data_IF_715535189771
#
_entry.id   IF_715535189771
#
_cell.length_a   1.000
_cell.length_b   1.000
_cell.length_c   1.000
_cell.angle_alpha   90.00
_cell.angle_beta   90.00
_cell.angle_gamma   90.00
#
_symmetry.space_group_name_H-M   'P 1'
#
loop_
_entity.id
_entity.type
_entity.pdbx_description
1 polymer ?
#
# COMPACT_ATOMS: atom_id res chain seq x y z
N UNK A 1 18.88 0.90 4.79
CA UNK A 1 19.48 0.22 5.84
C UNK A 1 20.05 1.48 6.62
N UNK A 2 19.91 1.50 7.89
CA UNK A 2 20.37 2.17 8.83
C UNK A 2 22.31 1.98 8.88
N UNK A 3 23.03 2.71 9.23
CA UNK A 3 24.26 2.94 8.76
C UNK A 3 24.95 1.39 9.76
N UNK A 4 24.04 1.04 10.80
CA UNK A 4 24.30 -0.19 11.87
C UNK A 4 23.67 -1.05 11.67
N UNK A 5 23.24 -1.78 10.69
CA UNK A 5 22.50 -2.98 10.72
C UNK A 5 23.34 -3.97 9.32
N UNK A 6 24.10 -3.47 8.91
CA UNK A 6 24.95 -3.98 7.91
C UNK A 6 26.03 -5.14 8.42
N UNK A 7 26.19 -6.17 8.25
CA UNK A 7 27.19 -6.85 8.64
C UNK A 7 28.75 -6.87 8.24
N UNK A 8 29.77 -6.42 8.62
CA UNK A 8 31.01 -5.39 8.13
C UNK A 8 31.20 -7.21 7.34
N UNK A 9 31.57 -8.15 7.32
CA UNK A 9 32.01 -9.04 6.67
C UNK A 9 31.59 -10.16 6.06
N UNK A 10 31.07 -10.52 4.74
CA UNK A 10 30.62 -11.25 4.00
C UNK A 10 31.05 -12.80 3.71
N UNK A 11 30.93 -13.70 3.86
CA UNK A 11 31.38 -15.04 3.57
C UNK A 11 31.66 -15.03 2.05
N UNK A 12 32.27 -15.64 1.65
CA UNK A 12 32.38 -16.33 0.47
C UNK A 12 32.25 -17.88 0.39
N UNK A 13 31.49 -18.19 -0.43
CA UNK A 13 31.28 -19.34 -1.25
C UNK A 13 31.68 -20.03 -2.19
N UNK A 14 32.30 -21.25 -2.32
CA UNK A 14 32.53 -22.17 -2.91
C UNK A 14 31.27 -22.74 -4.12
N UNK A 15 31.80 -23.29 -4.92
CA UNK A 15 30.41 -23.99 -6.38
C UNK A 15 29.96 -25.03 -5.58
N UNK A 16 30.42 -25.45 -4.65
CA UNK A 16 29.70 -27.19 -3.90
C UNK A 16 28.60 -26.19 -2.28
N UNK A 17 28.49 -25.03 -1.99
CA UNK A 17 28.02 -24.57 -1.30
C UNK A 17 28.42 -24.94 0.49
N UNK A 18 30.24 -24.69 0.04
CA UNK A 18 30.74 -24.53 1.60
C UNK A 18 31.49 -23.25 1.45
N UNK A 19 30.82 -22.71 2.94
CA UNK A 19 32.02 -20.99 3.53
C UNK A 19 33.25 -21.86 3.14
N UNK A 20 34.08 -20.78 2.43
CA UNK A 20 35.73 -20.60 2.37
C UNK A 20 36.17 -20.03 3.25
N UNK A 21 36.29 -21.02 4.26
CA UNK A 21 37.03 -19.94 5.94
C UNK A 21 37.86 -18.97 5.80
N UNK A 22 38.88 -19.36 4.87
CA UNK A 22 39.74 -18.19 4.99
C UNK A 22 39.53 -17.05 4.17
N UNK A 23 38.28 -16.94 3.49
CA UNK A 23 37.55 -15.73 2.65
C UNK A 23 36.65 -14.83 2.79
N UNK A 24 36.80 -13.89 3.44
CA UNK A 24 36.15 -13.04 3.83
C UNK A 24 36.45 -11.44 3.37
N UNK A 25 35.25 -11.13 2.91
CA UNK A 25 35.34 -9.87 2.28
C UNK A 25 34.75 -8.59 3.15
N UNK A 26 35.21 -7.49 2.63
CA UNK A 26 34.14 -6.45 3.73
C UNK A 26 33.66 -6.20 2.61
N UNK A 27 31.88 -5.97 3.67
CA UNK A 27 31.12 -5.76 2.38
C UNK A 27 30.87 -4.21 2.03
N UNK A 28 30.57 -3.62 0.71
CA UNK A 28 31.19 -2.34 -0.29
C UNK A 28 30.00 -1.56 0.46
N UNK A 29 30.19 0.04 0.94
CA UNK A 29 29.55 0.87 1.53
C UNK A 29 28.53 1.27 0.67
N UNK A 30 28.43 0.83 -0.64
CA UNK A 30 27.04 0.70 -1.47
C UNK A 30 26.09 0.12 -1.10
N UNK A 31 26.10 -1.22 -0.54
CA UNK A 31 25.00 -1.81 0.29
C UNK A 31 24.54 -1.16 1.50
N UNK A 32 25.29 -0.51 2.34
CA UNK A 32 24.61 0.82 3.44
C UNK A 32 23.95 2.15 2.59
N UNK A 33 23.59 2.47 1.53
CA UNK A 33 23.53 3.37 0.82
C UNK A 33 21.78 3.59 0.95
N UNK A 34 21.41 4.80 0.93
CA UNK A 34 19.71 4.94 1.11
C UNK A 34 19.11 4.35 -0.18
N UNK A 35 18.37 3.66 0.55
CA UNK A 35 17.52 2.75 -0.55
C UNK A 35 15.91 3.71 -1.01
N UNK A 36 15.84 4.77 -2.00
CA UNK A 36 14.91 5.34 -2.28
C UNK A 36 14.09 4.47 -3.74
N UNK A 37 12.96 3.90 -3.15
CA UNK A 37 12.08 3.34 -4.45
C UNK A 37 11.20 4.46 -5.24
N UNK A 38 10.72 5.52 -4.72
CA UNK A 38 10.39 6.26 -5.65
C UNK A 38 11.48 7.12 -6.71
N UNK A 39 12.81 7.29 -6.38
CA UNK A 39 13.67 7.65 -7.46
C UNK A 39 14.00 6.27 -7.94
N UNK A 40 14.23 5.37 -8.04
CA UNK A 40 14.03 4.11 -8.51
C UNK A 40 12.94 3.95 -9.85
N UNK A 41 11.76 4.01 -9.06
CA UNK A 41 10.83 4.11 -10.04
C UNK A 41 10.70 4.62 -11.40
N UNK A 42 10.84 5.61 -10.62
CA UNK A 42 10.85 7.47 -12.16
C UNK A 42 12.13 7.13 -12.94
N UNK A 43 13.31 6.58 -12.12
CA UNK A 43 14.28 6.51 -13.47
C UNK A 43 13.89 5.18 -14.24
N UNK A 44 13.94 4.11 -13.64
CA UNK A 44 13.64 2.85 -14.55
C UNK A 44 12.21 3.12 -15.26
N UNK A 45 11.25 3.83 -15.02
CA UNK A 45 10.69 4.04 -16.19
C UNK A 45 10.82 5.21 -17.47
N UNK A 46 11.63 6.38 -17.23
CA UNK A 46 12.30 7.22 -17.90
C UNK A 46 13.73 6.02 -18.67
N UNK A 47 14.08 5.12 -18.17
CA UNK A 47 15.07 4.33 -18.87
C UNK A 47 14.56 3.36 -19.90
N UNK A 48 13.28 2.63 -19.75
CA UNK A 48 12.68 1.82 -20.11
C UNK A 48 11.68 2.37 -21.37
N UNK A 49 11.47 3.80 -21.45
CA UNK A 49 11.00 4.66 -22.47
C UNK A 49 12.12 4.45 -23.43
N UNK A 50 13.37 4.59 -23.26
CA UNK A 50 14.21 4.95 -24.37
C UNK A 50 14.68 3.87 -24.97
N UNK A 51 14.07 2.62 -24.96
CA UNK A 51 14.11 1.35 -25.74
C UNK A 51 13.15 1.16 -26.60
N UNK A 52 12.22 2.25 -26.55
CA UNK A 52 10.82 2.00 -27.60
C UNK A 52 11.48 2.57 -28.80
N UNK A 53 10.64 1.89 -29.99
CA UNK A 53 10.97 2.17 -31.28
C UNK A 53 9.73 3.15 -31.40
N UNK A 54 10.32 4.08 -32.12
CA UNK A 54 8.72 5.02 -32.77
C UNK A 54 8.26 4.10 -34.12
N UNK A 55 6.65 4.63 -33.37
CA UNK A 55 6.13 3.90 -34.99
C UNK A 55 5.03 5.50 -35.11
N UNK A 56 4.70 5.59 -36.30
CA UNK A 56 3.67 6.55 -36.96
C UNK A 56 2.74 6.33 -37.83
N UNK A 57 1.26 6.69 -38.14
CA UNK A 57 0.49 6.25 -39.46
C UNK A 57 1.17 7.16 -40.23
N UNK A 58 0.94 6.16 -41.54
CA UNK A 58 0.92 7.10 -42.69
C UNK A 58 1.08 8.22 -43.34
N UNK A 59 1.30 9.64 -43.47
CA UNK A 59 0.76 10.42 -43.61
C UNK A 59 0.01 10.97 -44.94
N UNK A 60 0.30 9.56 -45.81
CA UNK A 60 -0.82 10.01 -47.05
C UNK A 60 -2.41 9.06 -46.58
N UNK A 61 -2.60 8.31 -45.04
CA UNK A 61 -3.72 7.80 -45.18
C UNK A 61 -4.54 8.26 -45.33
N UNK A 62 -5.51 8.40 -45.96
CA UNK A 62 -7.15 8.88 -46.21
C UNK A 62 -7.28 10.04 -46.51
N UNK A 63 -6.02 10.30 -47.40
CA UNK A 63 -5.25 11.74 -48.23
C UNK A 63 -5.38 11.52 -49.55
N UNK A 64 -5.50 10.00 -50.04
CA UNK A 64 -5.41 9.94 -51.68
C UNK A 64 -6.71 9.85 -52.35
N UNK A 65 -8.10 10.15 -51.97
CA UNK A 65 -8.68 10.51 -52.42
C UNK A 65 -9.51 11.51 -52.38
N UNK A 66 -9.44 11.67 -53.81
CA UNK A 66 -10.06 13.08 -54.29
C UNK A 66 -11.83 13.21 -53.80
N UNK A 67 -12.27 14.06 -52.90
CA UNK A 67 -13.23 14.20 -52.05
C UNK A 67 -13.39 15.58 -52.01
N UNK A 68 -14.65 16.21 -52.34
CA UNK A 68 -15.44 17.55 -52.26
C UNK A 68 -16.63 18.00 -51.48
N UNK A 69 -16.63 18.57 -50.90
CA UNK A 69 -18.04 18.88 -50.49
C UNK A 69 -19.26 19.19 -51.16
N UNK A 70 -20.24 18.69 -51.13
CA UNK A 70 -21.40 19.06 -52.48
C UNK A 70 -21.86 20.16 -51.42
N UNK A 71 -21.90 20.70 -50.31
CA UNK A 71 -22.67 21.97 -50.21
C UNK A 71 -23.82 21.53 -48.90
N UNK A 72 -24.80 22.23 -49.45
CA UNK A 72 -26.27 22.41 -48.74
C UNK A 72 -27.11 22.37 -49.59
N UNK A 73 -28.20 21.71 -49.49
CA UNK A 73 -29.22 21.38 -50.25
C UNK A 73 -29.53 20.18 -51.01
N UNK A 74 -28.56 19.30 -50.48
CA UNK A 74 -28.41 18.14 -51.29
C UNK A 74 -29.33 16.88 -50.05
N UNK A 75 -30.02 17.13 -49.55
CA UNK A 75 -30.50 16.36 -47.84
C UNK A 75 -29.21 15.58 -47.43
N UNK A 76 -28.06 15.61 -47.58
CA UNK A 76 -26.89 15.26 -47.18
C UNK A 76 -26.14 15.54 -46.05
N UNK A 77 -25.09 15.41 -45.20
CA UNK A 77 -24.19 16.15 -44.30
C UNK A 77 -22.96 16.89 -45.28
N UNK A 78 -22.46 17.76 -44.72
CA UNK A 78 -21.63 18.55 -45.35
C UNK A 78 -20.38 18.07 -45.58
N UNK A 79 -19.84 16.74 -45.47
CA UNK A 79 -18.32 16.04 -45.30
C UNK A 79 -18.22 15.79 -46.92
N UNK A 80 -17.42 16.05 -47.17
CA UNK A 80 -16.07 15.88 -48.58
C UNK A 80 -16.30 14.61 -48.82
N UNK A 81 -16.94 14.21 -50.45
CA UNK A 81 -16.98 12.60 -50.73
C UNK A 81 -16.77 12.60 -52.22
N UNK A 82 -16.51 11.47 -52.60
CA UNK A 82 -15.58 11.24 -53.38
C UNK A 82 -16.23 11.13 -54.85
N UNK A 83 -16.00 11.97 -55.48
CA UNK A 83 -16.50 12.29 -56.83
C UNK A 83 -16.67 10.51 -58.06
N UNK A 84 -17.06 11.20 -58.97
CA UNK A 84 -17.46 10.01 -60.20
C UNK A 84 -19.03 9.02 -59.69
N UNK A 85 -19.21 8.22 -60.44
CA UNK A 85 -20.14 7.31 -60.43
C UNK A 85 -19.60 5.62 -60.94
N UNK A 86 -19.96 4.87 -60.90
CA UNK A 86 -20.28 3.98 -61.27
C UNK A 86 -19.66 2.35 -60.19
N UNK A 87 -18.93 2.82 -59.33
CA UNK A 87 -18.50 2.51 -58.09
C UNK A 87 -18.87 2.37 -56.60
N UNK A 88 -19.01 1.47 -55.83
CA UNK A 88 -19.80 1.48 -54.43
C UNK A 88 -19.03 2.87 -53.78
N UNK A 89 -17.87 2.92 -54.12
CA UNK A 89 -17.11 4.29 -53.31
C UNK A 89 -17.65 5.88 -53.30
N UNK A 90 -17.79 5.57 -54.75
CA UNK A 90 -18.56 7.09 -55.29
C UNK A 90 -19.66 7.40 -54.80
N UNK A 91 -19.89 9.16 -54.06
CA UNK A 91 -20.89 9.25 -52.95
C UNK A 91 -20.49 9.12 -51.58
N UNK A 92 -19.65 8.35 -50.85
CA UNK A 92 -19.35 7.87 -49.36
C UNK A 92 -17.99 9.33 -49.45
N UNK A 93 -18.49 9.20 -47.99
CA UNK A 93 -17.70 10.50 -47.18
C UNK A 93 -15.87 10.05 -47.25
N UNK A 94 -15.51 10.99 -47.08
CA UNK A 94 -13.84 10.68 -47.65
C UNK A 94 -13.55 12.00 -46.14
N UNK A 95 -11.93 12.29 -46.33
CA UNK A 95 -11.61 12.82 -45.08
C UNK A 95 -11.14 12.62 -43.69
N UNK A 96 -12.65 12.80 -43.43
CA UNK A 96 -13.28 13.05 -42.02
C UNK A 96 -12.79 11.43 -41.38
N UNK A 97 -12.40 12.05 -39.74
CA UNK A 97 -11.98 11.20 -38.65
C UNK A 97 -13.04 10.27 -38.28
N UNK A 98 -14.46 10.60 -38.69
CA UNK A 98 -16.00 9.98 -38.17
C UNK A 98 -15.74 9.29 -39.78
N UNK A 99 -15.28 9.46 -40.93
CA UNK A 99 -15.53 8.44 -42.04
C UNK A 99 -14.77 7.32 -42.29
N UNK A 100 -15.18 5.94 -42.65
CA UNK A 100 -14.71 5.06 -42.92
C UNK A 100 -13.52 5.32 -44.01
N UNK A 101 -12.39 4.60 -43.94
CA UNK A 101 -11.36 5.03 -44.86
C UNK A 101 -10.84 6.39 -45.02
N UNK A 102 -11.33 7.45 -44.21
CA UNK A 102 -10.91 9.22 -43.64
C UNK A 102 -9.57 8.62 -42.93
N UNK A 103 -9.07 9.96 -42.91
CA UNK A 103 -7.92 10.16 -41.76
C UNK A 103 -8.42 10.38 -40.25
N UNK A 104 -7.29 9.88 -39.10
CA UNK A 104 -7.31 9.80 -37.83
C UNK A 104 -7.33 10.91 -37.26
N UNK A 105 -7.54 11.89 -36.53
CA UNK A 105 -7.56 13.26 -36.08
C UNK A 105 -6.12 12.82 -35.18
N UNK A 106 -5.82 13.95 -35.08
CA UNK A 106 -3.85 13.86 -34.73
C UNK A 106 -3.08 12.65 -34.85
N UNK A 107 -3.18 12.35 -36.05
CA UNK A 107 -2.35 10.75 -36.31
C UNK A 107 -1.08 11.12 -35.59
N UNK A 108 -0.65 9.75 -35.58
CA UNK A 108 0.96 9.48 -34.63
C UNK A 108 1.70 9.82 -36.01
N UNK A 109 2.98 11.18 -35.05
CA UNK A 109 4.22 11.15 -35.77
C UNK A 109 4.96 10.83 -35.26
N UNK A 110 5.88 10.44 -36.43
CA UNK A 110 7.74 10.33 -35.69
C UNK A 110 8.18 10.74 -34.48
N UNK A 111 8.11 12.15 -35.32
CA UNK A 111 8.72 12.96 -34.04
C UNK A 111 8.20 13.61 -33.04
N UNK A 112 7.56 12.85 -32.17
CA UNK A 112 6.64 12.14 -30.58
C UNK A 112 8.26 12.09 -29.98
N UNK A 113 8.07 13.02 -28.63
CA UNK A 113 9.30 12.51 -27.59
C UNK A 113 9.27 11.33 -26.84
N UNK A 114 9.80 10.30 -27.43
CA UNK A 114 9.95 9.13 -27.27
C UNK A 114 11.25 9.13 -26.08
N UNK A 115 11.98 9.35 -26.13
CA UNK A 115 13.31 9.15 -25.14
C UNK A 115 13.51 10.15 -24.53
N UNK A 116 13.91 10.33 -23.18
CA UNK A 116 13.91 11.21 -21.91
C UNK A 116 15.53 10.62 -21.35
N UNK A 117 16.14 12.03 -21.39
CA UNK A 117 17.49 12.32 -20.72
C UNK A 117 17.19 12.70 -19.50
N UNK A 118 17.96 11.53 -18.34
CA UNK A 118 18.29 11.67 -17.25
C UNK A 118 19.41 11.94 -16.67
N UNK A 119 19.19 12.52 -15.85
CA UNK A 119 20.96 12.99 -14.92
C UNK A 119 21.13 11.77 -14.46
N UNK A 120 22.73 11.82 -14.60
CA UNK A 120 23.84 11.28 -14.67
C UNK A 120 23.63 10.52 -12.92
N UNK A 121 23.79 11.56 -12.14
CA UNK A 121 23.55 11.51 -10.71
C UNK A 121 22.44 10.43 -10.15
N UNK A 122 21.09 11.19 -10.52
CA UNK A 122 20.15 10.58 -10.28
C UNK A 122 19.99 8.90 -11.01
N UNK A 123 20.45 8.66 -12.04
CA UNK A 123 20.71 7.19 -12.52
C UNK A 123 21.69 6.36 -11.72
N UNK A 124 22.50 6.55 -11.15
CA UNK A 124 23.84 6.52 -10.49
C UNK A 124 23.01 6.38 -8.98
N UNK A 125 21.96 7.29 -8.58
CA UNK A 125 21.47 6.74 -7.38
C UNK A 125 20.51 5.90 -7.10
N UNK A 126 19.28 5.87 -8.41
CA UNK A 126 18.66 4.64 -8.60
C UNK A 126 19.88 2.95 -8.38
N UNK A 127 20.91 2.89 -9.56
CA UNK A 127 21.63 2.18 -9.24
C UNK A 127 21.75 1.04 -7.85
N UNK A 128 22.33 2.61 -7.30
CA UNK A 128 23.09 2.37 -5.94
C UNK A 128 22.11 2.00 -4.89
N UNK A 129 20.75 2.63 -5.20
CA UNK A 129 19.60 1.98 -4.26
C UNK A 129 18.46 0.12 -4.48
N UNK A 130 19.37 -0.02 -5.86
CA UNK A 130 18.74 -0.95 -6.33
C UNK A 130 19.84 -2.02 -5.57
N UNK A 131 21.05 -2.01 -5.31
CA UNK A 131 21.68 -2.64 -5.24
C UNK A 131 21.98 -2.55 -3.84
N UNK A 132 21.93 -1.89 -2.91
CA UNK A 132 21.71 -1.91 -1.40
C UNK A 132 20.14 -2.58 -1.09
N UNK A 133 19.13 -2.76 -1.97
CA UNK A 133 18.22 -3.21 -1.44
C UNK A 133 18.68 -4.96 -1.96
N UNK A 134 19.23 -5.18 -2.98
CA UNK A 134 19.46 -6.86 -3.15
C UNK A 134 20.25 -7.72 -2.18
N UNK A 135 20.85 -6.76 -0.94
CA UNK A 135 21.89 -7.39 0.20
C UNK A 135 20.47 -7.36 1.54
N UNK A 136 19.45 -6.80 1.48
CA UNK A 136 18.22 -6.95 2.28
C UNK A 136 17.12 -8.24 1.85
N UNK A 137 17.16 -9.41 2.49
CA UNK A 137 16.63 -10.56 2.24
C UNK A 137 15.18 -10.16 2.54
N UNK A 138 14.57 -9.61 3.22
CA UNK A 138 12.58 -9.20 3.48
C UNK A 138 12.58 -8.51 1.88
N UNK A 139 13.37 -7.54 1.23
CA UNK A 139 12.89 -6.96 0.19
C UNK A 139 13.21 -7.62 -1.30
N UNK A 140 13.83 -8.07 -0.75
CA UNK A 140 14.05 -10.06 -1.82
C UNK A 140 13.30 -10.83 -1.96
N UNK A 141 12.60 -11.12 -0.70
CA UNK A 141 11.23 -11.73 -0.69
C UNK A 141 9.97 -11.30 -1.24
N UNK A 142 9.91 -10.29 -1.00
CA UNK A 142 8.79 -9.62 -1.20
C UNK A 142 8.32 -9.12 -2.73
N UNK A 143 9.54 -8.94 -3.33
CA UNK A 143 9.79 -9.20 -5.09
C UNK A 143 9.35 -10.08 -5.47
N UNK A 144 9.23 -11.70 -4.54
CA UNK A 144 9.02 -12.65 -4.83
C UNK A 144 10.07 -13.87 -5.40
N UNK A 145 10.88 -13.76 -5.11
CA UNK A 145 12.00 -14.60 -5.29
C UNK A 145 12.47 -15.65 -3.67
N UNK A 146 12.16 -16.97 -4.38
CA UNK A 146 12.28 -17.88 -3.46
C UNK A 146 13.46 -18.35 -2.61
N UNK A 147 13.98 -17.56 -1.21
CA UNK A 147 15.13 -17.74 -1.06
C UNK A 147 15.45 -18.53 0.46
N UNK A 148 14.22 -19.22 0.67
CA UNK A 148 14.32 -19.90 2.09
C UNK A 148 15.60 -21.09 2.10
N UNK A 149 15.81 -21.40 1.53
CA UNK A 149 17.45 -22.32 1.78
C UNK A 149 18.56 -21.61 1.12
N UNK A 150 18.89 -20.29 1.38
CA UNK A 150 19.98 -19.26 0.65
C UNK A 150 20.61 -19.04 2.30
N UNK A 151 21.96 -19.72 2.05
CA UNK A 151 22.79 -19.45 3.35
C UNK A 151 23.04 -18.15 4.04
N UNK A 152 23.35 -16.93 3.03
CA UNK A 152 24.01 -15.28 3.31
C UNK A 152 22.95 -14.68 2.19
N UNK A 153 22.78 -13.05 3.07
CA UNK A 153 22.65 -12.24 1.85
C UNK A 153 23.63 -10.77 2.06
N UNK A 154 24.68 -10.28 1.69
CA UNK A 154 24.68 -10.39 -0.45
C UNK A 154 25.56 -12.05 -0.11
N UNK A 155 24.92 -12.40 -1.53
CA UNK A 155 25.43 -13.79 -1.80
C UNK A 155 26.76 -13.48 -2.36
N UNK A 156 27.69 -14.17 -2.00
CA UNK A 156 28.76 -14.08 -2.50
C UNK A 156 29.26 -15.49 -3.18
N UNK A 157 29.91 -15.32 -4.26
CA UNK A 157 30.66 -17.01 -4.52
C UNK A 157 32.16 -16.25 -5.11
N UNK A 158 32.97 -18.30 -5.16
CA UNK A 158 34.42 -18.02 -5.97
C UNK A 158 34.17 -17.46 -7.17
N UNK A 159 35.45 -17.29 -7.81
CA UNK A 159 35.93 -16.53 -8.97
C UNK A 159 35.98 -17.87 -9.78
N UNK A 160 35.66 -19.10 -9.48
CA UNK A 160 35.64 -20.25 -10.02
C UNK A 160 34.48 -20.69 -11.10
N UNK A 161 33.19 -19.78 -10.26
CA UNK A 161 32.15 -19.68 -10.99
C UNK A 161 32.14 -18.95 -12.59
N UNK A 162 33.27 -18.06 -12.90
CA UNK A 162 33.49 -17.63 -13.55
C UNK A 162 33.82 -18.38 -15.20
N UNK A 163 34.96 -19.65 -14.63
CA UNK A 163 35.65 -20.63 -15.83
C UNK A 163 34.09 -21.55 -16.07
N UNK A 164 32.77 -21.77 -14.75
CA UNK A 164 31.73 -22.49 -15.39
C UNK A 164 31.61 -22.39 -17.42
N UNK A 165 31.72 -23.28 -18.30
CA UNK A 165 31.76 -23.34 -19.62
C UNK A 165 30.12 -24.15 -19.89
N UNK A 166 29.60 -24.94 -19.23
CA UNK A 166 28.52 -26.11 -19.38
C UNK A 166 27.64 -25.35 -18.72
N UNK A 167 26.28 -25.36 -19.33
CA UNK A 167 24.93 -25.29 -18.62
C UNK A 167 24.61 -26.54 -17.93
N UNK A 168 25.20 -27.77 -17.85
CA UNK A 168 25.01 -28.88 -17.30
C UNK A 168 25.77 -28.58 -15.41
N UNK A 169 27.46 -27.96 -15.34
CA UNK A 169 27.80 -27.59 -14.32
C UNK A 169 26.93 -26.13 -13.89
N UNK A 170 26.67 -25.07 -14.33
CA UNK A 170 25.70 -24.29 -13.85
C UNK A 170 24.65 -24.60 -13.48
N UNK A 171 23.99 -25.60 -13.59
CA UNK A 171 22.41 -26.05 -13.02
C UNK A 171 22.93 -26.80 -11.68
N UNK A 172 24.42 -27.26 -11.89
CA UNK A 172 24.91 -28.38 -10.33
C UNK A 172 24.87 -27.10 -9.59
N UNK A 173 25.63 -26.44 -9.78
CA UNK A 173 26.21 -25.56 -8.99
C UNK A 173 24.58 -24.62 -8.25
N UNK A 174 23.89 -24.01 -9.46
CA UNK A 174 22.74 -23.77 -8.51
C UNK A 174 22.05 -24.24 -7.59
N UNK A 175 21.78 -25.38 -8.06
CA UNK A 175 20.90 -26.62 -6.95
C UNK A 175 21.81 -26.48 -5.74
N UNK A 176 23.67 -26.74 -5.55
CA UNK A 176 24.01 -26.56 -4.75
C UNK A 176 23.51 -25.59 -3.93
N UNK A 177 24.01 -24.37 -4.18
CA UNK A 177 23.29 -23.18 -3.69
C UNK A 177 22.05 -23.03 -3.27
N UNK A 178 21.01 -23.62 -3.36
CA UNK A 178 19.80 -23.95 -2.85
C UNK A 178 18.58 -23.14 -3.98
N UNK A 179 19.44 -22.38 -4.81
CA UNK A 179 18.93 -21.29 -5.64
C UNK A 179 17.58 -22.45 -6.77
N UNK A 180 17.89 -23.45 -6.89
CA UNK A 180 16.95 -24.03 -7.77
C UNK A 180 15.45 -23.84 -7.01
N UNK A 181 14.73 -23.86 -6.50
CA UNK A 181 13.71 -23.61 -6.38
C UNK A 181 12.99 -22.23 -6.99
N UNK A 182 13.86 -21.36 -7.08
CA UNK A 182 13.42 -19.84 -7.60
C UNK A 182 13.51 -20.22 -9.04
N UNK A 183 14.34 -20.77 -9.25
CA UNK A 183 14.05 -21.36 -10.92
C UNK A 183 13.56 -21.77 -11.11
N UNK A 184 13.11 -23.03 -10.91
CA UNK A 184 11.87 -23.71 -10.83
C UNK A 184 10.19 -23.39 -10.92
N UNK A 185 10.18 -21.75 -9.85
CA UNK A 185 9.25 -20.86 -9.88
C UNK A 185 9.30 -20.07 -11.43
N UNK A 186 10.46 -20.01 -12.06
CA UNK A 186 10.26 -19.39 -13.99
C UNK A 186 10.27 -20.64 -14.53
N UNK A 187 10.29 -21.78 -14.99
CA UNK A 187 9.71 -22.78 -15.41
C UNK A 187 8.78 -23.06 -15.06
N UNK A 188 8.10 -23.07 -14.13
CA UNK A 188 6.26 -22.78 -14.05
C UNK A 188 5.49 -21.85 -14.58
N UNK A 189 5.85 -21.28 -14.62
CA UNK A 189 5.11 -19.04 -14.90
C UNK A 189 5.24 -18.93 -16.20
N UNK A 190 5.99 -19.82 -17.18
CA UNK A 190 5.77 -19.67 -18.84
C UNK A 190 4.79 -20.11 -18.88
N UNK A 191 4.20 -19.13 -19.51
CA UNK A 191 2.86 -18.75 -20.16
C UNK A 191 2.74 -18.31 -21.21
N UNK A 192 1.70 -17.91 -22.26
CA UNK A 192 1.23 -17.09 -23.66
C UNK A 192 0.77 -15.92 -22.80
N UNK A 193 1.51 -14.93 -23.44
CA UNK A 193 0.63 -13.61 -23.30
C UNK A 193 -0.68 -13.12 -24.04
N UNK A 194 -1.61 -12.58 -22.88
CA UNK A 194 -2.74 -12.44 -23.31
C UNK A 194 -2.39 -11.20 -24.22
N UNK A 195 -3.64 -11.09 -24.92
CA UNK A 195 -3.95 -10.28 -26.15
C UNK A 195 -2.81 -9.80 -27.17
N UNK A 196 -2.91 -8.88 -28.23
CA UNK A 196 -2.47 -8.18 -29.55
C UNK A 196 -0.56 -9.11 -29.11
N UNK A 197 -0.21 -9.08 -27.90
CA UNK A 197 1.62 -8.93 -27.91
C UNK A 197 2.19 -10.46 -28.25
N UNK A 198 1.57 -11.34 -28.59
CA UNK A 198 1.44 -12.81 -29.14
C UNK A 198 1.87 -12.74 -31.02
N UNK A 199 1.30 -11.80 -31.18
CA UNK A 199 1.80 -11.88 -33.28
C UNK A 199 2.37 -10.63 -33.40
N UNK A 200 3.00 -10.31 -31.94
CA UNK A 200 4.46 -9.10 -31.68
C UNK A 200 5.85 -9.43 -31.70
N UNK A 201 6.07 -10.68 -32.16
CA UNK A 201 6.93 -11.39 -31.04
C UNK A 201 6.97 -11.36 -29.77
N UNK A 202 6.29 -11.27 -28.72
CA UNK A 202 6.33 -11.28 -27.38
C UNK A 202 5.12 -12.50 -27.04
N UNK A 203 5.57 -13.55 -27.56
CA UNK A 203 4.39 -14.74 -27.27
C UNK A 203 4.53 -15.48 -26.16
N UNK A 204 5.51 -15.32 -25.45
CA UNK A 204 5.89 -15.79 -23.84
C UNK A 204 6.16 -15.02 -22.87
N UNK A 205 5.30 -15.07 -21.56
CA UNK A 205 6.25 -14.56 -20.56
C UNK A 205 6.12 -15.19 -19.23
N UNK A 206 7.59 -15.25 -18.84
CA UNK A 206 7.65 -15.86 -17.59
C UNK A 206 8.55 -14.83 -16.51
N UNK A 207 8.58 -15.16 -14.88
CA UNK A 207 9.23 -14.49 -14.29
C UNK A 207 10.25 -14.08 -14.26
N UNK A 208 11.48 -13.48 -14.02
CA UNK A 208 12.86 -13.22 -13.60
C UNK A 208 13.14 -13.96 -12.80
N UNK A 209 14.16 -14.75 -13.16
CA UNK A 209 14.86 -15.20 -12.23
C UNK A 209 16.26 -14.28 -11.73
N UNK A 210 17.24 -15.28 -10.70
CA UNK A 210 18.32 -14.68 -10.08
C UNK A 210 19.49 -13.52 -11.09
N UNK A 211 19.80 -12.58 -10.76
CA UNK A 211 20.75 -11.70 -11.19
C UNK A 211 22.49 -12.68 -11.21
N UNK A 212 22.99 -12.92 -12.07
CA UNK A 212 24.36 -13.49 -11.80
C UNK A 212 25.41 -12.45 -12.31
N UNK A 213 26.18 -11.71 -11.60
CA UNK A 213 27.09 -10.50 -11.63
C UNK A 213 28.58 -10.96 -11.76
N UNK A 214 29.41 -10.65 -12.20
CA UNK A 214 30.81 -11.35 -12.14
C UNK A 214 31.66 -10.04 -13.03
N UNK A 215 32.61 -10.42 -13.03
CA UNK A 215 33.82 -9.24 -13.44
C UNK A 215 34.10 -9.38 -14.90
N UNK A 216 34.85 -10.98 -15.21
CA UNK A 216 35.53 -11.37 -16.29
C UNK A 216 34.79 -12.29 -16.77
N UNK A 217 34.57 -12.17 -18.23
CA UNK A 217 33.84 -13.63 -18.88
C UNK A 217 34.54 -14.75 -19.31
N UNK A 218 34.54 -15.65 -18.81
CA UNK A 218 35.64 -16.41 -18.84
C UNK A 218 34.92 -17.68 -19.04
N UNK A 219 33.62 -17.57 -19.64
CA UNK A 219 32.74 -18.72 -20.34
C UNK A 219 31.73 -18.44 -19.42
N UNK A 220 31.11 -18.01 -18.55
CA UNK A 220 30.18 -18.03 -17.31
C UNK A 220 28.58 -17.30 -18.29
N UNK A 221 28.84 -16.30 -19.44
CA UNK A 221 27.61 -15.69 -19.76
C UNK A 221 27.72 -17.39 -20.56
N UNK A 222 28.19 -18.26 -21.71
CA UNK A 222 27.35 -18.75 -22.31
C UNK A 222 27.08 -19.90 -21.75
N UNK A 223 27.41 -20.43 -20.28
CA UNK A 223 27.00 -21.43 -19.37
C UNK A 223 25.76 -21.25 -18.92
N UNK A 224 25.21 -19.98 -18.44
CA UNK A 224 24.09 -19.67 -17.88
C UNK A 224 23.12 -18.55 -18.72
N UNK A 225 23.65 -18.54 -19.81
CA UNK A 225 22.08 -17.86 -20.23
C UNK A 225 21.15 -18.74 -20.87
N UNK A 226 21.26 -19.75 -21.02
CA UNK A 226 20.31 -21.05 -21.37
C UNK A 226 19.32 -21.40 -20.79
N UNK A 227 19.59 -21.30 -19.36
CA UNK A 227 18.71 -21.36 -17.76
C UNK A 227 17.62 -20.44 -17.74
N UNK A 228 16.58 -20.70 -17.97
CA UNK A 228 15.05 -19.46 -17.89
C UNK A 228 15.20 -18.68 -17.03
N UNK A 229 15.17 -17.41 -17.04
CA UNK A 229 15.20 -16.42 -15.57
C UNK A 229 16.40 -16.07 -15.28
N UNK A 230 17.47 -16.57 -15.74
CA UNK A 230 18.80 -16.57 -15.27
C UNK A 230 19.54 -15.49 -15.85
N UNK A 231 19.71 -13.94 -15.36
CA UNK A 231 20.55 -13.26 -16.90
C UNK A 231 21.83 -12.91 -15.74
N UNK A 232 23.01 -13.18 -16.86
CA UNK A 232 23.86 -12.54 -16.57
C UNK A 232 24.21 -10.61 -16.54
N UNK A 233 25.24 -10.67 -16.02
CA UNK A 233 25.88 -8.51 -15.99
C UNK A 233 27.03 -8.40 -15.72
N UNK A 234 28.04 -7.92 -16.22
CA UNK A 234 29.22 -7.34 -15.75
C UNK A 234 29.11 -6.38 -14.61
N UNK A 235 29.88 -6.42 -13.88
CA UNK A 235 29.65 -4.98 -12.55
C UNK A 235 30.37 -3.85 -13.33
N UNK A 236 31.07 -3.96 -14.60
CA UNK A 236 31.33 -2.59 -14.81
C UNK A 236 30.34 -1.74 -15.74
N UNK A 237 29.09 -2.64 -15.97
CA UNK A 237 27.84 -2.17 -16.98
C UNK A 237 26.78 -2.53 -16.00
N UNK A 238 27.08 -2.38 -14.94
CA UNK A 238 25.53 -2.76 -14.20
C UNK A 238 24.10 -1.39 -14.84
N UNK A 239 23.39 -2.64 -14.62
CA UNK A 239 21.82 -1.85 -15.41
C UNK A 239 20.92 -1.94 -14.79
N UNK A 240 19.77 -0.72 -14.09
CA UNK A 240 19.22 -0.86 -13.56
C UNK A 240 17.59 -1.64 -13.84
N UNK A 241 17.59 -1.57 -15.36
CA UNK A 241 16.36 -2.63 -15.69
C UNK A 241 16.39 -3.57 -15.05
N UNK A 242 17.84 -4.05 -15.15
CA UNK A 242 18.05 -5.63 -14.47
C UNK A 242 18.44 -6.00 -13.26
N UNK A 243 18.51 -5.15 -12.49
CA UNK A 243 18.86 -4.79 -11.17
C UNK A 243 16.99 -4.72 -10.39
N UNK A 244 16.74 -3.81 -10.69
CA UNK A 244 14.82 -3.07 -10.51
C UNK A 244 13.86 -3.50 -11.40
N UNK A 245 13.68 -4.82 -12.22
CA UNK A 245 12.58 -5.16 -13.04
C UNK A 245 11.32 -4.72 -13.06
N UNK A 246 10.82 -3.52 -13.65
CA UNK A 246 9.99 -2.68 -13.39
C UNK A 246 9.60 -1.99 -12.35
N UNK A 247 10.68 -1.54 -11.87
CA UNK A 247 11.30 -0.14 -10.83
C UNK A 247 10.76 -1.08 -9.16
N UNK A 248 10.30 -1.89 -9.46
CA UNK A 248 10.72 -2.63 -7.56
C UNK A 248 12.06 -3.12 -7.46
N UNK A 249 12.41 -2.61 -6.55
CA UNK A 249 13.61 -3.40 -6.01
C UNK A 249 13.97 -4.70 -5.37
N UNK A 250 15.07 -5.45 -4.84
CA UNK A 250 14.79 -6.31 -4.20
C UNK A 250 14.90 -7.35 -5.04
N UNK A 251 15.67 -7.21 -6.45
CA UNK A 251 16.09 -8.49 -7.26
C UNK A 251 17.03 -9.81 -6.52
N UNK A 252 16.80 -10.86 -6.07
CA UNK A 252 17.45 -11.94 -5.97
C UNK A 252 19.20 -11.55 -6.93
N UNK A 253 20.04 -11.25 -6.77
CA UNK A 253 21.60 -11.27 -7.03
C UNK A 253 22.95 -11.98 -6.03
N UNK A 254 23.11 -12.56 -7.15
CA UNK A 254 24.79 -13.36 -6.78
C UNK A 254 25.86 -12.96 -7.12
N UNK A 255 26.92 -12.67 -6.24
CA UNK A 255 27.97 -11.97 -6.61
C UNK A 255 28.72 -12.89 -6.71
N UNK A 256 30.24 -13.04 -7.98
CA UNK A 256 31.10 -13.35 -7.57
C UNK A 256 32.43 -12.41 -7.10
N UNK A 257 33.13 -13.01 -6.27
CA UNK A 257 34.22 -12.28 -5.27
C UNK A 257 34.68 -11.28 -5.91
N UNK A 258 35.41 -11.43 -7.10
CA UNK A 258 35.45 -10.20 -7.85
C UNK A 258 35.38 -8.94 -8.21
N UNK A 259 33.61 -9.70 -8.62
CA UNK A 259 32.51 -8.37 -9.04
C UNK A 259 32.57 -8.19 -7.38
N UNK A 260 32.57 -8.55 -6.23
CA UNK A 260 32.12 -7.58 -4.86
C UNK A 260 32.88 -7.05 -4.60
N UNK A 261 34.22 -7.32 -4.82
CA UNK A 261 35.45 -6.55 -4.26
C UNK A 261 35.59 -4.93 -5.01
N UNK A 262 35.77 -5.38 -6.19
CA UNK A 262 35.24 -4.01 -7.00
C UNK A 262 34.39 -2.97 -7.33
N UNK A 263 32.95 -3.05 -6.16
CA UNK A 263 31.92 -2.54 -5.99
C UNK A 263 32.67 -1.12 -5.32
N UNK A 264 33.38 -1.24 -4.95
CA UNK A 264 34.14 0.04 -3.69
C UNK A 264 34.68 0.46 -4.36
N UNK A 265 35.79 0.25 -5.48
CA UNK A 265 36.32 1.34 -6.55
C UNK A 265 35.21 1.91 -7.68
N UNK A 266 33.97 1.16 -7.65
CA UNK A 266 33.10 1.64 -8.96
C UNK A 266 32.00 2.86 -8.25
N UNK A 267 32.14 2.35 -7.15
CA UNK A 267 30.87 4.10 -6.57
C UNK A 267 31.58 4.62 -5.05
N UNK A 268 33.04 4.14 -4.55
CA UNK A 268 33.57 4.62 -3.52
C UNK A 268 32.78 4.44 -2.23
N UNK A 269 33.26 5.02 -1.40
CA UNK A 269 32.86 4.84 0.09
C UNK A 269 31.78 6.44 0.30
N UNK A 270 31.58 6.72 1.38
CA UNK A 270 30.89 8.00 1.96
C UNK A 270 32.46 9.24 2.19
N UNK A 271 33.60 8.48 2.53
CA UNK A 271 34.70 9.16 2.72
C UNK A 271 35.61 9.25 1.80
N UNK A 272 36.12 7.78 0.77
CA UNK A 272 36.48 8.13 -0.53
C UNK A 272 35.32 8.13 -1.86
N UNK A 273 36.13 9.53 -2.41
CA UNK A 273 35.57 9.34 -3.55
C UNK A 273 36.03 7.88 -4.46
N UNK A 274 34.46 7.78 -5.62
CA UNK A 274 35.04 6.82 -6.40
C UNK A 274 35.86 6.58 -7.87
N UNK A 275 36.70 5.78 -7.91
CA UNK A 275 37.93 6.04 -8.42
C UNK A 275 37.88 5.95 -10.20
N UNK A 276 36.53 4.43 -10.39
CA UNK A 276 36.20 4.73 -11.96
C UNK A 276 35.02 6.00 -12.26
N UNK A 277 34.73 6.51 -11.34
CA UNK A 277 33.36 7.74 -11.92
C UNK A 277 33.63 8.81 -11.06
N UNK A 278 34.45 9.79 -12.34
CA UNK A 278 34.70 10.42 -12.29
C UNK A 278 33.53 11.90 -11.55
N UNK A 279 33.64 12.57 -10.55
CA UNK A 279 32.81 13.51 -9.32
C UNK A 279 31.84 12.93 -8.74
N UNK A 280 32.22 11.40 -8.69
CA UNK A 280 30.99 10.68 -7.40
C UNK A 280 31.09 10.46 -6.54
N UNK A 281 30.24 10.34 -5.74
CA UNK A 281 30.36 10.28 -4.71
C UNK A 281 29.00 9.26 -3.88
N UNK A 282 29.12 8.80 -3.03
CA UNK A 282 27.64 7.49 -2.81
C UNK A 282 26.63 9.13 -1.75
N UNK A 283 25.16 8.52 -2.31
CA UNK A 283 24.31 9.64 -1.21
C UNK A 283 24.39 9.41 0.01
N UNK A 284 24.14 10.48 0.88
CA UNK A 284 24.14 10.74 2.14
C UNK A 284 22.56 10.22 2.81
N UNK A 285 22.74 9.57 3.34
CA UNK A 285 20.97 8.83 4.20
C UNK A 285 20.76 10.06 5.05
N UNK A 286 19.31 10.43 5.00
CA UNK A 286 18.98 11.85 5.57
C UNK A 286 18.27 11.06 7.20
N UNK A 287 18.93 10.27 7.73
CA UNK A 287 18.86 9.41 8.94
C UNK A 287 19.70 8.91 8.99
N UNK A 288 20.62 8.64 9.67
CA UNK A 288 21.63 7.72 10.36
C UNK A 288 21.10 6.17 10.59
N UNK A 289 19.81 5.99 11.53
CA UNK A 289 19.47 4.61 12.26
C UNK A 289 18.18 5.39 11.61
N UNK A 290 17.08 4.00 10.87
CA UNK A 290 15.81 4.10 10.18
C UNK A 290 15.39 3.28 11.00
N UNK A 291 15.61 2.67 12.44
CA UNK A 291 14.75 1.98 12.88
C UNK A 291 14.06 3.05 14.26
N UNK A 292 13.02 3.50 13.70
CA UNK A 292 12.39 4.47 14.13
C UNK A 292 11.49 3.93 15.58
N UNK A 293 11.52 2.86 15.57
CA UNK A 293 10.99 2.04 17.03
C UNK A 293 11.75 1.69 18.50
N UNK A 294 13.04 1.91 17.61
CA UNK A 294 13.86 1.54 18.73
C UNK A 294 13.93 3.46 19.18
N UNK A 295 14.51 4.32 18.56
CA UNK A 295 14.30 5.70 18.61
C UNK A 295 13.18 5.90 19.47
N UNK A 296 11.86 5.55 19.46
CA UNK A 296 10.88 5.71 20.26
C UNK A 296 10.53 5.34 21.78
N UNK A 297 11.21 4.66 21.95
CA UNK A 297 11.31 3.72 23.15
C UNK A 297 12.68 3.80 23.86
N UNK A 298 13.57 4.84 23.08
CA UNK A 298 14.55 5.27 24.18
C UNK A 298 13.86 6.09 25.61
N UNK A 299 14.73 5.71 25.80
CA UNK A 299 14.85 6.35 27.38
C UNK A 299 14.44 7.75 27.21
N UNK A 300 15.86 8.86 26.47
CA UNK A 300 15.85 9.93 26.46
C UNK A 300 14.94 10.82 26.11
N UNK A 301 13.75 10.08 25.05
CA UNK A 301 12.66 10.36 24.73
C UNK A 301 11.57 9.98 25.72
N UNK A 302 11.58 9.11 26.46
CA UNK A 302 10.39 8.39 27.02
C UNK A 302 10.51 9.39 28.12
N UNK A 303 11.44 9.91 28.70
CA UNK A 303 11.79 10.76 30.38
C UNK A 303 10.90 11.96 29.87
N UNK A 304 10.94 12.72 29.08
CA UNK A 304 10.21 14.00 28.65
C UNK A 304 8.73 13.79 27.81
N UNK A 305 8.10 12.59 27.56
CA UNK A 305 7.22 12.37 26.90
C UNK A 305 5.90 12.64 28.23
N UNK A 306 4.57 12.74 27.94
CA UNK A 306 3.49 13.08 28.54
C UNK A 306 2.59 11.68 28.49
N UNK A 307 2.11 11.06 29.14
CA UNK A 307 1.03 10.18 29.36
C UNK A 307 0.02 10.43 28.27
N UNK A 308 -0.03 9.11 27.32
CA UNK A 308 -0.48 8.92 26.20
C UNK A 308 -2.04 8.98 26.94
N UNK A 309 -2.87 9.69 25.73
CA UNK A 309 -4.41 9.86 26.20
C UNK A 309 -5.08 8.85 24.93
N UNK A 310 -5.22 7.87 25.56
CA UNK A 310 -6.19 6.58 25.15
C UNK A 310 -7.43 6.57 25.09
N UNK A 311 -8.37 8.21 25.41
CA UNK A 311 -9.97 8.07 25.10
C UNK A 311 -10.03 8.32 23.72
N UNK A 312 -10.91 7.31 23.48
CA UNK A 312 -11.84 7.43 22.06
C UNK A 312 -12.76 8.35 22.11
N UNK A 313 -13.22 9.33 21.85
CA UNK A 313 -14.35 10.14 22.05
C UNK A 313 -15.00 10.08 20.99
N UNK A 314 -16.15 8.99 21.02
CA UNK A 314 -17.29 8.49 19.94
C UNK A 314 -18.53 9.80 19.96
N UNK A 315 -18.79 9.88 18.76
CA UNK A 315 -20.17 10.76 18.38
C UNK A 315 -21.33 10.25 19.23
N UNK A 316 -21.58 11.00 20.26
CA UNK A 316 -22.81 10.18 21.40
C UNK A 316 -24.15 10.59 20.27
N UNK A 317 -24.80 10.14 19.79
CA UNK A 317 -25.92 10.39 19.38
C UNK A 317 -26.90 11.48 20.49
N UNK A 318 -27.24 12.55 19.82
CA UNK A 318 -28.19 13.04 21.39
C UNK A 318 -29.42 12.50 20.80
N UNK A 319 -29.57 11.50 22.22
CA UNK A 319 -30.93 11.02 22.59
C UNK A 319 -31.97 12.25 22.56
N UNK A 320 -33.18 12.12 22.00
CA UNK A 320 -34.53 12.91 22.63
C UNK A 320 -34.88 12.73 23.98
N UNK A 321 -34.71 13.76 25.02
CA UNK A 321 -35.49 13.59 26.52
C UNK A 321 -36.74 13.17 26.29
N UNK A 322 -37.49 13.78 25.36
CA UNK A 322 -38.85 13.77 25.98
C UNK A 322 -38.81 12.33 25.48
N UNK A 323 -38.63 11.43 24.09
CA UNK A 323 -39.27 10.38 24.44
C UNK A 323 -38.24 9.09 25.03
N UNK A 324 -37.02 9.78 25.09
CA UNK A 324 -35.95 8.51 26.23
C UNK A 324 -35.84 8.85 27.48
N UNK A 325 -36.43 8.05 28.24
CA UNK A 325 -36.52 8.43 29.81
C UNK A 325 -35.48 8.68 30.85
N UNK A 326 -34.55 8.18 30.12
CA UNK A 326 -33.11 7.86 30.54
C UNK A 326 -32.21 9.15 30.41
N UNK A 327 -33.00 9.64 29.42
CA UNK A 327 -31.67 10.45 29.06
C UNK A 327 -32.92 12.00 29.72
N UNK A 328 -33.84 12.33 29.83
CA UNK A 328 -34.55 13.15 30.77
C UNK A 328 -34.03 13.10 31.79
N UNK A 329 -34.07 12.02 32.87
CA UNK A 329 -33.61 11.54 33.85
C UNK A 329 -32.04 12.05 34.24
N UNK A 330 -31.23 11.31 32.90
CA UNK A 330 -29.74 12.05 32.88
C UNK A 330 -29.68 13.36 33.15
N UNK A 331 -30.09 14.31 32.07
CA UNK A 331 -30.17 15.66 32.04
C UNK A 331 -30.85 16.15 33.65
N UNK A 332 -31.90 15.78 33.65
CA UNK A 332 -32.63 16.08 34.60
C UNK A 332 -33.51 15.33 36.00
N UNK A 333 -33.01 15.02 37.21
CA UNK A 333 -33.25 14.08 38.15
C UNK A 333 -34.79 14.52 38.26
N UNK A 334 -35.02 15.93 38.53
CA UNK A 334 -36.23 16.49 38.94
C UNK A 334 -38.01 15.86 37.81
N UNK A 335 -37.53 15.28 36.74
CA UNK A 335 -38.54 14.65 35.98
C UNK A 335 -39.04 13.65 36.18
N UNK A 336 -38.31 12.70 36.85
CA UNK A 336 -38.51 11.45 37.49
C UNK A 336 -39.59 12.09 38.99
N UNK A 337 -39.31 12.65 39.82
CA UNK A 337 -40.38 13.19 40.56
C UNK A 337 -41.37 13.72 39.72
N UNK A 338 -41.69 14.59 39.21
CA UNK A 338 -42.81 15.22 38.47
C UNK A 338 -43.69 14.01 38.26
N UNK A 339 -43.00 13.38 37.31
CA UNK A 339 -43.90 11.90 36.54
C UNK A 339 -44.16 11.09 37.39
N UNK A 340 -43.68 10.78 38.58
CA UNK A 340 -44.24 9.68 39.97
C UNK A 340 -45.11 10.73 40.27
N UNK A 341 -45.39 11.99 40.82
CA UNK A 341 -46.21 13.21 41.59
C UNK A 341 -47.76 12.81 40.44
N UNK A 342 -47.65 12.87 39.01
CA UNK A 342 -48.35 13.18 38.04
C UNK A 342 -48.89 11.77 37.68
N UNK A 343 -48.64 10.79 37.97
CA UNK A 343 -48.92 9.44 37.82
C UNK A 343 -49.88 8.91 38.63
N UNK A 344 -49.52 9.07 40.04
CA UNK A 344 -50.43 9.08 41.42
C UNK A 344 -51.64 10.12 41.34
N UNK A 345 -51.37 11.57 40.98
CA UNK A 345 -52.20 12.62 40.54
C UNK A 345 -53.68 11.61 39.50
N UNK A 346 -52.87 11.09 38.39
CA UNK A 346 -53.73 10.18 37.24
C UNK A 346 -54.68 9.50 38.15
N UNK A 347 -54.03 8.45 38.68
CA UNK A 347 -54.52 7.07 39.42
C UNK A 347 -55.63 7.74 40.25
N UNK A 348 -55.28 8.68 41.24
CA UNK A 348 -56.38 9.45 41.85
C UNK A 348 -57.69 9.66 41.22
N UNK A 349 -57.52 10.67 40.35
CA UNK A 349 -58.44 10.72 39.23
C UNK A 349 -59.24 10.10 38.29
N UNK A 350 -58.00 8.85 38.18
CA UNK A 350 -59.37 7.67 37.76
C UNK A 350 -60.02 6.90 38.59
N UNK A 351 -59.59 6.61 40.12
CA UNK A 351 -60.48 6.12 41.02
C UNK A 351 -61.55 7.36 41.33
N UNK A 352 -61.40 8.50 41.24
CA UNK A 352 -62.02 9.39 41.49
C UNK A 352 -63.48 9.46 40.43
N UNK A 353 -63.26 9.39 39.15
CA UNK A 353 -64.09 9.16 38.16
C UNK A 353 -64.58 8.00 38.08
N UNK A 354 -64.52 6.63 38.48
CA UNK A 354 -65.06 5.58 38.30
C UNK A 354 -66.28 5.41 39.74
N UNK A 355 -66.13 5.86 40.73
CA UNK A 355 -66.71 6.50 41.97
C UNK A 355 -67.56 7.31 41.31
N UNK A 356 -67.46 8.23 41.14
CA UNK A 356 -68.25 9.26 40.61
C UNK A 356 -69.68 8.38 39.36
N UNK A 357 -68.91 7.67 38.54
CA UNK A 357 -69.90 7.11 37.33
C UNK A 357 -70.98 6.22 38.30
N UNK A 358 -70.78 5.42 38.93
CA UNK A 358 -70.91 4.49 40.05
C UNK A 358 -72.10 5.16 40.70
N UNK A 359 -71.89 6.50 41.55
CA UNK A 359 -72.73 6.89 41.61
C UNK A 359 -73.86 7.45 40.83
N UNK A 360 -73.06 7.98 39.91
CA UNK A 360 -74.35 8.94 38.47
C UNK A 360 -75.03 7.76 38.07
N UNK A 361 -74.53 6.41 38.05
CA UNK A 361 -75.52 5.22 37.21
C UNK A 361 -76.23 4.42 38.50
N UNK A 362 -76.13 5.07 40.12
CA UNK A 362 -77.06 4.71 41.24
C UNK A 362 -76.51 3.20 41.34
N UNK A 363 -75.64 2.59 41.08
CA UNK A 363 -74.70 1.59 41.40
C UNK A 363 -73.63 1.50 42.51
N UNK A 364 -74.27 0.98 43.30
CA UNK A 364 -73.01 0.58 44.34
C UNK A 364 -71.95 -0.06 43.98
N UNK A 365 -70.50 0.07 44.14
CA UNK A 365 -69.51 -0.13 44.31
C UNK A 365 -69.33 -1.01 45.34
N UNK A 366 -68.86 -2.99 44.73
CA UNK A 366 -68.39 -3.45 45.38
C UNK A 366 -67.28 -3.15 46.64
N UNK A 367 -67.28 -3.92 47.82
CA UNK A 367 -66.45 -2.85 49.02
C UNK A 367 -65.00 -3.70 48.77
N UNK A 368 -65.14 -4.84 47.65
CA UNK A 368 -64.06 -5.61 47.56
C UNK A 368 -63.05 -4.94 46.42
N UNK A 369 -63.90 -3.75 45.44
CA UNK A 369 -63.48 -3.03 44.35
C UNK A 369 -62.59 -2.00 44.57
N UNK A 370 -61.36 -2.10 43.41
CA UNK A 370 -60.38 -1.42 43.64
C UNK A 370 -60.56 0.29 44.02
N UNK A 371 -61.28 0.47 44.14
CA UNK A 371 -61.43 2.21 43.49
C UNK A 371 -62.07 2.19 45.26
N UNK A 372 -62.69 1.29 45.72
CA UNK A 372 -63.62 1.66 47.24
C UNK A 372 -62.13 1.69 48.12
N UNK A 373 -61.28 0.22 47.91
CA UNK A 373 -59.95 -0.01 49.01
C UNK A 373 -59.55 0.68 48.63
N UNK A 374 -59.02 1.04 47.42
CA UNK A 374 -57.95 2.35 47.17
C UNK A 374 -58.30 4.25 48.41
N UNK A 375 -59.45 4.58 48.01
CA UNK A 375 -59.91 5.65 48.63
C UNK A 375 -59.71 5.45 50.06
N UNK A 376 -60.65 4.26 50.68
CA UNK A 376 -60.42 4.29 52.27
C UNK A 376 -58.82 3.96 52.90
N UNK A 377 -57.73 3.05 52.42
CA UNK A 377 -56.45 3.13 52.17
C UNK A 377 -55.59 4.33 52.21
N UNK A 378 -56.27 5.46 51.39
CA UNK A 378 -55.85 6.60 51.18
C UNK A 378 -56.36 7.47 51.99
N UNK A 379 -57.29 7.45 52.68
CA UNK A 379 -58.16 8.64 54.11
C UNK A 379 -57.28 7.95 55.34
N UNK A 380 -56.57 6.39 55.43
CA UNK A 380 -56.46 5.99 56.22
C UNK A 380 -54.53 6.41 56.73
N UNK A 381 -54.37 6.57 55.58
CA UNK A 381 -53.08 7.42 54.84
C UNK A 381 -52.60 8.67 55.21
N UNK A 382 -53.77 9.35 55.27
CA UNK A 382 -53.86 11.12 55.78
C UNK A 382 -53.86 10.80 56.96
N UNK A 383 -55.13 10.20 57.65
CA UNK A 383 -55.21 10.24 58.88
C UNK A 383 -53.63 10.09 59.58
N UNK A 384 -52.92 9.18 59.30
CA UNK A 384 -51.97 8.84 59.40
C UNK A 384 -50.43 9.48 59.52
N UNK A 385 -50.83 10.25 58.58
CA UNK A 385 -49.66 11.42 57.65
C UNK A 385 -50.29 12.75 59.11
N UNK A 386 -51.13 12.98 59.12
CA UNK A 386 -51.49 14.03 59.79
C UNK A 386 -51.08 13.73 61.32
N UNK A 387 -51.47 12.73 61.93
CA UNK A 387 -50.95 12.33 63.16
C UNK A 387 -49.37 12.21 63.58
N UNK A 388 -48.50 12.04 62.65
CA UNK A 388 -46.79 11.71 62.29
C UNK A 388 -46.42 13.70 61.83
N UNK A 389 -47.09 14.37 61.47
CA UNK A 389 -47.33 15.90 61.12
C UNK A 389 -47.40 16.23 62.72
N UNK A 390 -48.62 16.40 63.22
CA UNK A 390 -48.49 16.22 64.75
C UNK A 390 -47.73 16.08 65.65
N UNK A 391 -47.33 15.32 65.39
CA UNK A 391 -46.14 14.56 66.58
C UNK A 391 -44.88 15.10 66.04
N UNK A 392 -44.51 15.44 64.74
CA UNK A 392 -43.49 15.84 64.53
C UNK A 392 -42.98 17.43 64.97
N UNK A 393 -44.38 18.29 64.72
CA UNK A 393 -44.43 19.39 65.17
C UNK A 393 -44.21 19.56 66.80
N UNK A 394 -44.54 18.65 67.35
CA UNK A 394 -44.38 18.32 69.01
C UNK A 394 -43.41 18.74 69.55
N UNK A 395 -42.44 17.91 68.36
CA UNK A 395 -40.92 17.20 68.74
C UNK A 395 -40.20 18.54 68.54
N UNK A 396 -40.49 19.21 67.58
CA UNK A 396 -39.53 20.46 67.09
C UNK A 396 -39.77 21.73 67.91
N UNK A 397 -41.16 21.79 69.04
CA UNK A 397 -41.37 22.78 70.17
C UNK A 397 -40.66 22.30 71.21
N UNK A 398 -40.18 20.78 71.29
CA UNK A 398 -39.66 20.59 72.63
C UNK A 398 -37.86 21.58 72.05
N UNK A 399 -37.15 22.30 73.33
CA UNK A 399 -36.20 22.64 72.75
C UNK A 399 -34.81 21.88 72.69
N UNK A 400 -34.57 21.78 72.23
CA UNK A 400 -33.14 20.77 72.03
C UNK A 400 -31.97 21.65 73.16
N UNK A 401 -32.36 21.50 74.48
CA UNK A 401 -30.70 21.74 75.43
C UNK A 401 -29.71 21.22 74.38
N UNK A 402 -28.85 22.12 74.38
CA UNK A 402 -27.78 21.97 73.84
C UNK A 402 -26.80 20.98 74.84
N UNK A 403 -26.07 19.50 74.26
CA UNK A 403 -25.11 19.10 75.15
C UNK A 403 -23.82 19.74 75.07
N UNK A 404 -23.69 20.17 76.38
CA UNK A 404 -22.32 20.52 75.93
C UNK A 404 -21.03 19.69 76.69
N UNK A 405 -20.21 19.17 75.33
CA UNK A 405 -19.25 18.66 75.33
C UNK A 405 -19.62 17.11 75.32
#
# INVERSE_FOLDING_TARGET
MSLSNARPLVSVYSEKNEQIKEKNICLPAVFKAPIRPDVVNDIHQLMRRNKRQPYAVSEQAGHQTSAESWGTGRAVARIPRVRGGGTHRSGQGAFGNMCRGGRMFAPTKTYRRWHRKINVNQRRYALVSAIAASGVPALVQSKGHIIDGVSEFPLVVSDEVQKLQKTKQAVVFLRRMKIWADIQKVYKSQRFRAGRGTMRDRRRIARRGPLIIYFKDEGLRRAFRNIPGIETMCVDKMNLLKLAPGGHVGRFVIWTESAFARLNELFGTWKSQSTLKKGYNLPQPKMANTDLSRFLKSEEIRKVLRDPRKKIFRRVRRLNPLSNVRQLIKLNPYAEVLRRRAALAAEKRAIAKTINKAKKQNVELAKSHFAVVATKAAANRAKMLKKAFEERKKKKTVPVTPKKK
#
